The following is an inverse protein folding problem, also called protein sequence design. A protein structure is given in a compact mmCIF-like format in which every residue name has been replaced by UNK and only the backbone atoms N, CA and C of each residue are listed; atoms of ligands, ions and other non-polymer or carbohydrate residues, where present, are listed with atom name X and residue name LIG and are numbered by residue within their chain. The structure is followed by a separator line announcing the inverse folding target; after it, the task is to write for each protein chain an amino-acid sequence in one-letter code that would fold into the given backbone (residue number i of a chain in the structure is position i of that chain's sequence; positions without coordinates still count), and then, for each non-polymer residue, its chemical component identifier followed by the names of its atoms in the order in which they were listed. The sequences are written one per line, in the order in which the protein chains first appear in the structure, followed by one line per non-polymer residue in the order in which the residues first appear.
data_IF_129479070635
#
_entry.id   IF_129479070635
#
_cell.length_a   1.000
_cell.length_b   1.000
_cell.length_c   1.000
_cell.angle_alpha   90.00
_cell.angle_beta   90.00
_cell.angle_gamma   90.00
#
_symmetry.space_group_name_H-M   'P 1'
#
loop_
_entity.id
_entity.type
_entity.pdbx_description
1 polymer ?
#
# COMPACT_ATOMS: atom_id res chain seq x y z
N UNK A 1 2.59 -2.27 -17.29
CA UNK A 1 1.32 -1.89 -16.84
C UNK A 1 2.12 -2.23 -15.04
N UNK A 2 1.78 -0.79 -14.23
CA UNK A 2 2.55 -0.65 -13.28
C UNK A 2 1.45 -1.40 -11.98
N UNK A 3 2.10 -2.31 -11.03
CA UNK A 3 1.77 -2.75 -9.93
C UNK A 3 1.93 -1.80 -8.91
N UNK A 4 1.03 -0.81 -8.40
CA UNK A 4 1.30 -0.31 -7.06
C UNK A 4 0.70 -1.14 -5.87
N UNK A 5 1.75 -1.91 -5.13
CA UNK A 5 1.41 -2.34 -3.96
C UNK A 5 1.93 -1.29 -2.67
N UNK A 6 0.35 -1.38 -1.43
CA UNK A 6 0.46 -0.96 -0.47
C UNK A 6 -0.85 0.31 -0.31
N UNK A 7 -1.05 0.41 1.24
CA UNK A 7 -2.37 1.37 1.76
C UNK A 7 -2.23 2.38 1.50
N UNK A 8 -3.51 3.07 1.44
CA UNK A 8 -4.14 4.33 0.77
C UNK A 8 -3.33 5.34 2.11
N UNK A 9 -3.16 5.01 3.77
CA UNK A 9 -2.35 5.87 4.54
C UNK A 9 -0.86 5.73 4.64
N UNK A 10 -0.31 5.20 3.34
CA UNK A 10 1.06 5.01 3.88
C UNK A 10 1.49 6.70 2.74
N UNK A 11 2.54 7.43 3.61
CA UNK A 11 3.07 8.44 2.65
C UNK A 11 4.05 7.80 1.79
N UNK A 12 4.58 6.86 1.72
CA UNK A 12 5.50 6.36 0.51
C UNK A 12 4.71 6.03 -0.96
N UNK A 13 3.40 5.40 -0.68
CA UNK A 13 2.29 5.21 -1.29
C UNK A 13 2.03 6.26 -2.15
N UNK A 14 1.40 7.64 -1.07
CA UNK A 14 0.87 8.61 -1.99
C UNK A 14 2.11 9.06 -2.46
N UNK A 15 3.41 9.16 -2.51
CA UNK A 15 4.72 9.83 -3.29
C UNK A 15 4.37 9.20 -4.52
N UNK A 16 4.79 7.69 -4.30
CA UNK A 16 4.76 6.99 -5.75
C UNK A 16 3.25 7.22 -6.25
N UNK A 17 1.93 7.67 -6.03
CA UNK A 17 0.93 7.96 -6.55
C UNK A 17 0.94 8.85 -7.59
N UNK A 18 1.90 10.04 -6.79
CA UNK A 18 1.21 11.32 -7.02
C UNK A 18 2.49 11.51 -8.48
N UNK A 19 3.70 11.00 -8.03
CA UNK A 19 4.78 10.56 -9.31
C UNK A 19 3.85 9.63 -10.66
N UNK A 20 3.21 8.79 -10.34
CA UNK A 20 2.61 8.19 -11.43
C UNK A 20 1.40 8.96 -12.09
N UNK A 21 0.49 9.74 -11.37
CA UNK A 21 -0.65 10.73 -11.91
C UNK A 21 0.34 11.99 -12.46
N UNK A 22 1.46 12.84 -12.15
CA UNK A 22 1.72 13.91 -12.78
C UNK A 22 2.66 13.35 -14.01
N UNK A 23 3.15 11.89 -14.28
CA UNK A 23 3.61 11.56 -15.74
C UNK A 23 2.48 10.58 -16.28
N UNK A 24 1.45 10.46 -16.30
CA UNK A 24 0.03 10.45 -16.90
C UNK A 24 0.66 8.55 -16.96
N UNK A 25 1.00 7.92 -15.97
CA UNK A 25 1.52 6.28 -16.21
C UNK A 25 0.16 5.78 -16.00
N UNK A 26 0.18 5.07 -16.30
CA UNK A 26 -1.31 3.59 -16.31
C UNK A 26 -0.37 2.80 -15.29
N UNK A 27 -1.33 2.89 -13.94
CA UNK A 27 -1.36 2.06 -13.05
C UNK A 27 -2.65 1.18 -11.98
N UNK A 28 -2.47 0.31 -11.64
CA UNK A 28 -3.54 -0.76 -10.91
C UNK A 28 -2.61 -0.62 -9.43
N UNK A 29 -3.50 0.23 -8.55
CA UNK A 29 -3.10 0.04 -6.84
C UNK A 29 -3.79 -1.46 -6.13
N UNK A 30 -2.97 -2.44 -5.47
CA UNK A 30 -3.11 -3.63 -5.06
C UNK A 30 -3.23 -3.02 -3.30
N UNK A 31 -4.33 -3.15 -2.26
CA UNK A 31 -4.14 -2.75 -0.88
C UNK A 31 -3.17 -4.10 -0.32
N UNK A 32 -1.89 -3.86 -0.26
CA UNK A 32 -1.07 -4.27 0.68
C UNK A 32 -0.69 -4.17 2.11
N UNK A 33 -0.54 -5.01 2.88
CA UNK A 33 -0.21 -4.84 4.77
C UNK A 33 -1.29 -5.16 5.43
N UNK A 34 -1.30 -5.97 6.74
CA UNK A 34 -2.02 -6.48 6.96
C UNK A 34 -2.34 -5.32 8.35
N UNK A 35 -3.18 -5.43 8.67
CA UNK A 35 -3.45 -4.29 10.51
C UNK A 35 -2.46 -4.61 11.20
N UNK A 36 -1.63 -3.78 11.91
CA UNK A 36 -1.00 -3.79 12.88
C UNK A 36 -1.44 -4.52 14.14
N UNK A 37 -2.85 -4.48 14.40
CA UNK A 37 -3.51 -5.33 15.24
C UNK A 37 -4.18 -6.54 14.54
N UNK A 38 -3.72 -7.03 13.77
CA UNK A 38 -4.34 -8.63 13.17
C UNK A 38 -2.76 -9.39 13.04
N UNK A 39 -1.58 -8.33 12.93
CA UNK A 39 -0.31 -9.13 13.10
C UNK A 39 -0.07 -9.10 14.72
N UNK A 40 -0.30 -8.55 15.66
CA UNK A 40 0.34 -8.78 17.11
C UNK A 40 -0.87 -9.40 17.54
N UNK A 41 -2.09 -9.70 17.04
CA UNK A 41 -3.25 -10.93 17.61
C UNK A 41 -2.86 -11.92 17.39
N UNK A 42 -2.03 -12.36 16.26
CA UNK A 42 -1.77 -13.72 16.15
C UNK A 42 -0.55 -14.46 16.82
N UNK A 43 0.07 -13.61 17.92
CA UNK A 43 1.03 -13.81 18.35
C UNK A 43 0.76 -14.06 20.05
N UNK A 44 -0.22 -13.14 20.19
CA UNK A 44 -0.93 -13.22 21.58
C UNK A 44 -1.42 -14.76 21.96
N UNK A 45 -1.90 -15.50 21.08
CA UNK A 45 -2.69 -16.53 20.85
C UNK A 45 -1.61 -17.40 20.76
N UNK A 46 -0.41 -17.63 20.81
CA UNK A 46 0.11 -18.68 20.19
C UNK A 46 1.49 -19.27 20.71
#
# INVERSE_FOLDING_TARGET
MITLWGRNNSTNVKKVRWVLEELDLPYQQILAGWSLVSIMTRNIWR
#
